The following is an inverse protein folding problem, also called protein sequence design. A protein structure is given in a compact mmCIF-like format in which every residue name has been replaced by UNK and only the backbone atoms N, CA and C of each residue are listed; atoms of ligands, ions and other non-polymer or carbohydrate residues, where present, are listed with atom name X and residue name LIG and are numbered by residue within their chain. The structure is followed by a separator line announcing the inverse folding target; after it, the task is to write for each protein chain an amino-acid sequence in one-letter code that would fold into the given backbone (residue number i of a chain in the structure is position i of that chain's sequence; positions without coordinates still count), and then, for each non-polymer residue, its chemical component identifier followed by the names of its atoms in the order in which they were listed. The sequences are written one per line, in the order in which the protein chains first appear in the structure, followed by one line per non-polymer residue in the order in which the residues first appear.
data_IF_088801624468
#
_entry.id   IF_088801624468
#
_cell.length_a   1.000
_cell.length_b   1.000
_cell.length_c   1.000
_cell.angle_alpha   90.00
_cell.angle_beta   90.00
_cell.angle_gamma   90.00
#
_symmetry.space_group_name_H-M   'P 1'
#
loop_
_entity.id
_entity.type
_entity.pdbx_description
1 polymer ?
#
# COMPACT_ATOMS: atom_id res chain seq x y z
N UNK A 1 -12.02 7.67 11.41
CA UNK A 1 -11.35 6.60 10.86
C UNK A 1 -10.73 6.42 10.16
N UNK A 2 -9.52 6.20 9.87
CA UNK A 2 -8.82 5.89 8.75
C UNK A 2 -9.10 4.44 7.85
N UNK A 3 -9.51 4.99 6.66
CA UNK A 3 -9.75 3.68 6.10
C UNK A 3 -8.43 2.40 5.70
N UNK A 4 -8.45 1.66 6.16
CA UNK A 4 -6.91 0.52 5.99
C UNK A 4 -7.39 -0.50 4.55
N UNK A 5 -6.36 -0.65 4.15
CA UNK A 5 -6.59 -1.26 2.52
C UNK A 5 -5.48 -2.60 2.88
N UNK A 6 -6.15 -3.81 2.57
CA UNK A 6 -4.79 -4.96 2.03
C UNK A 6 -4.07 -4.43 0.84
N UNK A 7 -3.54 -5.83 0.76
CA UNK A 7 -2.03 -5.35 -0.39
C UNK A 7 -3.49 -6.04 -1.53
N UNK A 8 -4.62 -6.34 -1.50
CA UNK A 8 -4.99 -7.00 -2.44
C UNK A 8 -5.53 -6.16 -3.09
N UNK A 9 -6.71 -5.00 -2.25
CA UNK A 9 -7.21 -3.60 -2.20
C UNK A 9 -6.20 -2.73 -2.79
N UNK A 10 -5.23 -2.54 -2.64
CA UNK A 10 -4.05 -1.90 -2.95
C UNK A 10 -3.65 -1.68 -4.75
N UNK A 11 -3.97 -2.94 -4.87
CA UNK A 11 -3.38 -3.27 -6.07
C UNK A 11 -4.87 -3.33 -7.30
N UNK A 12 -6.02 -3.22 -6.65
CA UNK A 12 -7.42 -3.04 -7.29
C UNK A 12 -7.47 -1.55 -8.02
N UNK A 13 -6.97 -0.86 -6.44
CA UNK A 13 -6.53 0.67 -6.73
C UNK A 13 -5.65 1.43 -7.97
N UNK A 14 -4.66 0.53 -7.93
CA UNK A 14 -3.25 1.14 -8.18
C UNK A 14 -2.65 0.39 -9.42
N UNK A 15 -3.06 -1.10 -9.93
CA UNK A 15 -2.71 -1.50 -10.88
C UNK A 15 -1.38 -2.23 -10.41
N UNK A 16 -1.13 -2.02 -9.06
CA UNK A 16 -0.11 -2.31 -8.77
C UNK A 16 0.18 -3.85 -7.96
N UNK A 17 1.16 -4.80 -8.49
CA UNK A 17 0.80 -6.29 -8.01
C UNK A 17 1.13 -6.20 -6.47
N UNK A 18 0.15 -6.99 -5.32
CA UNK A 18 0.39 -7.13 -4.01
C UNK A 18 1.51 -7.84 -3.76
N UNK A 19 2.66 -8.25 -4.16
CA UNK A 19 4.00 -8.87 -3.94
C UNK A 19 4.89 -7.49 -4.30
N UNK A 20 4.42 -6.61 -5.30
CA UNK A 20 5.46 -5.15 -5.39
C UNK A 20 4.70 -4.46 -3.97
N UNK A 21 3.77 -4.57 -3.44
CA UNK A 21 3.22 -3.87 -2.92
C UNK A 21 3.85 -4.67 -1.11
N UNK A 22 4.16 -5.39 -1.34
CA UNK A 22 4.65 -6.25 0.02
C UNK A 22 6.08 -5.93 0.43
N UNK A 23 6.62 -6.01 -1.14
CA UNK A 23 8.18 -5.48 -1.17
C UNK A 23 8.51 -4.38 -0.80
N UNK A 24 7.64 -3.37 -0.86
CA UNK A 24 7.65 -1.62 -0.49
C UNK A 24 7.62 -1.69 1.03
N UNK A 25 6.56 -2.80 1.80
CA UNK A 25 6.38 -2.39 3.14
C UNK A 25 7.86 -3.33 4.05
N UNK A 26 8.45 -4.33 2.86
CA UNK A 26 9.08 -4.98 3.84
C UNK A 26 11.16 -4.35 3.58
N UNK A 27 10.68 -2.97 2.80
CA UNK A 27 11.90 -2.77 2.29
C UNK A 27 11.41 -0.97 2.53
N UNK A 28 10.42 -0.97 3.89
CA UNK A 28 10.16 0.37 4.49
C UNK A 28 9.74 1.40 3.95
N UNK A 29 9.75 1.36 2.44
CA UNK A 29 9.18 2.19 1.77
C UNK A 29 7.86 2.56 1.99
N UNK A 30 7.20 2.23 1.81
CA UNK A 30 5.48 2.38 2.44
C UNK A 30 5.43 1.92 3.78
N UNK A 31 4.52 2.78 4.86
CA UNK A 31 4.19 2.68 6.06
C UNK A 31 2.98 1.97 5.79
N UNK A 32 2.94 0.22 6.65
CA UNK A 32 1.39 -0.54 6.46
C UNK A 32 1.78 -0.63 8.34
N UNK A 33 0.10 -0.79 8.90
CA UNK A 33 0.02 -1.85 9.79
C UNK A 33 -0.26 -3.16 9.96
N UNK A 34 0.19 -3.67 11.06
CA UNK A 34 -0.37 -4.65 11.29
C UNK A 34 -1.60 -5.24 11.71
N UNK A 35 -2.52 -5.84 10.50
CA UNK A 35 -3.88 -6.25 10.98
C UNK A 35 -4.03 -7.56 11.82
N UNK A 36 -5.18 -8.12 12.17
CA UNK A 36 -5.46 -9.13 12.72
C UNK A 36 -4.89 -10.46 12.20
N UNK A 37 -4.12 -11.39 12.49
CA UNK A 37 -3.54 -12.59 11.90
C UNK A 37 -2.11 -12.59 11.01
N UNK A 38 -1.84 -11.08 11.04
CA UNK A 38 -0.42 -11.09 10.86
C UNK A 38 -0.48 -10.29 9.17
N UNK A 39 -1.69 -9.47 8.96
CA UNK A 39 -2.42 -9.26 7.83
C UNK A 39 -1.52 -8.07 7.84
N UNK A 40 -1.22 -7.78 6.51
CA UNK A 40 -0.52 -5.83 5.81
C UNK A 40 -1.87 -5.17 5.81
N UNK A 41 -2.00 -4.07 6.23
CA UNK A 41 -3.00 -3.08 5.92
C UNK A 41 -1.98 -1.55 5.82
N UNK A 42 -2.59 -1.10 4.89
CA UNK A 42 -1.78 -0.28 4.53
C UNK A 42 -3.01 1.21 4.67
N UNK A 43 -2.37 1.94 5.55
CA UNK A 43 -3.47 3.35 5.65
C UNK A 43 -3.79 4.06 4.13
N UNK A 44 -5.11 4.42 4.14
CA UNK A 44 -5.14 5.19 2.85
C UNK A 44 -4.36 6.38 2.33
N UNK A 45 -4.20 7.42 3.39
CA UNK A 45 -3.45 8.53 3.53
C UNK A 45 -2.28 8.20 2.61
N UNK A 46 -1.14 7.03 3.27
CA UNK A 46 -0.27 6.26 2.99
C UNK A 46 0.48 5.80 1.34
N UNK A 47 -1.18 5.03 1.01
CA UNK A 47 -1.20 4.69 -0.30
C UNK A 47 -1.57 6.12 -1.32
N UNK A 48 -1.75 6.73 -1.03
CA UNK A 48 -2.86 8.27 -1.59
C UNK A 48 -1.05 8.96 -1.78
N UNK A 49 -0.11 9.23 -0.72
CA UNK A 49 1.27 9.92 -0.75
C UNK A 49 2.10 9.16 -1.78
N UNK A 50 1.88 7.87 -1.28
CA UNK A 50 2.67 6.70 -2.78
C UNK A 50 2.59 6.74 -3.94
N UNK A 51 0.78 6.83 -4.46
CA UNK A 51 0.85 6.72 -5.38
C UNK A 51 1.13 8.64 -6.32
N UNK A 52 0.78 9.57 -5.25
CA UNK A 52 1.10 10.68 -5.77
C UNK A 52 2.57 10.86 -6.31
N UNK A 53 3.48 10.34 -5.26
CA UNK A 53 4.94 10.16 -5.20
C UNK A 53 5.48 9.63 -6.73
N UNK A 54 5.06 8.40 -7.41
CA UNK A 54 5.61 7.63 -8.20
C UNK A 54 5.29 8.73 -9.43
N UNK A 55 6.64 9.21 -10.12
CA UNK A 55 6.59 9.98 -11.40
C UNK A 55 5.15 9.29 -12.19
N UNK A 56 4.36 10.20 -12.51
CA UNK A 56 3.22 10.64 -14.04
C UNK A 56 4.36 9.99 -15.12
N UNK A 57 4.49 8.70 -15.38
CA UNK A 57 4.88 8.45 -16.62
C UNK A 57 3.77 8.72 -17.56
N UNK A 58 3.96 10.27 -18.09
CA UNK A 58 3.41 10.79 -19.06
C UNK A 58 2.81 10.08 -20.44
#
# INVERSE_FOLDING_TARGET
MEKLYTLKEAEEITGIKARTWRYYVHTKRLQAVRGPRGKILIPASELEKFVQSLPKVR
#
